data_IF_164266133337
#
_entry.id   IF_164266133337
#
_cell.length_a   1.000
_cell.length_b   1.000
_cell.length_c   1.000
_cell.angle_alpha   90.00
_cell.angle_beta   90.00
_cell.angle_gamma   90.00
#
_symmetry.space_group_name_H-M   'P 1'
#
loop_
_entity.id
_entity.type
_entity.pdbx_description
1 polymer ?
#
# COMPACT_ATOMS: atom_id res chain seq x y z
N UNK A 1 -15.97 3.78 -27.53
CA UNK A 1 -15.31 2.75 -26.92
C UNK A 1 -14.39 3.20 -26.33
N UNK A 2 -14.36 2.83 -24.68
CA UNK A 2 -13.18 2.98 -23.79
C UNK A 2 -12.48 2.93 -23.72
N UNK A 3 -11.23 3.99 -23.97
CA UNK A 3 -9.48 3.52 -24.43
C UNK A 3 -9.36 3.01 -22.79
N UNK A 4 -9.17 1.88 -22.87
CA UNK A 4 -8.56 0.97 -22.44
C UNK A 4 -7.24 1.37 -21.70
N UNK A 5 -7.19 2.05 -20.52
CA UNK A 5 -6.11 2.34 -19.55
C UNK A 5 -5.25 1.58 -19.78
N UNK A 6 -4.37 1.29 -20.39
CA UNK A 6 -3.07 0.19 -20.41
C UNK A 6 -1.96 0.42 -19.14
N UNK A 7 -2.04 1.09 -18.37
CA UNK A 7 -1.56 1.28 -17.40
C UNK A 7 -2.05 0.35 -16.01
N UNK A 8 -0.67 -0.18 -15.38
CA UNK A 8 -1.17 -0.73 -14.05
C UNK A 8 -0.98 0.44 -12.84
N UNK A 9 -2.07 0.46 -11.97
CA UNK A 9 -2.12 1.34 -11.24
C UNK A 9 -1.75 0.83 -10.02
N UNK A 10 -1.90 1.75 -8.57
CA UNK A 10 -2.19 1.70 -7.39
C UNK A 10 -3.53 1.52 -6.78
N UNK A 11 -3.73 0.71 -6.01
CA UNK A 11 -5.29 1.31 -5.10
C UNK A 11 -5.24 2.91 -4.38
N UNK A 12 -5.78 3.57 -3.87
CA UNK A 12 -5.79 4.92 -3.32
C UNK A 12 -4.94 4.18 -1.83
N UNK A 13 -5.50 3.90 -1.18
CA UNK A 13 -5.08 3.16 0.30
C UNK A 13 -4.02 1.77 0.28
N UNK A 14 -3.18 2.22 -0.59
CA UNK A 14 -2.16 1.00 -1.27
C UNK A 14 -0.99 0.30 0.03
N UNK A 15 -1.16 1.12 1.30
CA UNK A 15 -0.55 0.55 2.79
C UNK A 15 -1.45 -0.52 3.09
N UNK A 16 -2.84 -0.49 2.49
CA UNK A 16 -4.13 -1.20 3.18
C UNK A 16 -4.88 -2.10 1.62
N UNK A 17 -4.06 -2.20 1.02
CA UNK A 17 -4.39 -3.17 0.09
C UNK A 17 -3.70 -4.45 -0.20
N UNK A 18 -4.05 -5.24 -1.00
CA UNK A 18 -3.38 -6.55 -1.43
C UNK A 18 -4.39 -7.75 -0.40
N UNK A 19 -3.58 -8.91 -1.18
CA UNK A 19 -4.16 -9.93 -0.29
C UNK A 19 -3.55 -10.16 1.05
N UNK A 20 -2.39 -9.45 1.41
CA UNK A 20 -1.82 -9.71 2.63
C UNK A 20 -2.39 -9.04 3.93
N UNK A 21 -3.01 -7.68 3.36
CA UNK A 21 -4.22 -7.10 4.65
C UNK A 21 -5.27 -7.68 4.17
N UNK A 22 -5.94 -8.09 3.11
CA UNK A 22 -7.38 -9.15 3.59
C UNK A 22 -6.90 -10.29 4.25
N UNK A 23 -5.97 -11.11 4.46
CA UNK A 23 -5.47 -12.33 4.99
C UNK A 23 -5.73 -11.67 6.31
N UNK A 24 -4.93 -10.43 6.67
CA UNK A 24 -4.91 -10.29 8.37
C UNK A 24 -6.11 -9.86 8.53
N UNK A 25 -7.22 -9.00 8.20
CA UNK A 25 -8.41 -8.97 8.10
C UNK A 25 -8.98 -10.36 8.70
N UNK A 26 -9.23 -11.39 7.31
CA UNK A 26 -9.56 -12.65 7.84
C UNK A 26 -9.24 -13.46 9.17
N UNK A 27 -7.82 -13.20 9.16
CA UNK A 27 -7.29 -14.14 10.57
C UNK A 27 -7.74 -13.42 11.80
N UNK A 28 -7.57 -12.14 11.82
CA UNK A 28 -8.30 -11.16 12.54
C UNK A 28 -10.19 -11.39 13.07
N UNK A 29 -10.62 -11.66 11.87
CA UNK A 29 -12.06 -11.19 12.21
C UNK A 29 -12.84 -12.48 12.11
N UNK A 30 -12.47 -13.52 11.15
CA UNK A 30 -12.95 -14.79 11.11
C UNK A 30 -13.80 -14.69 9.35
N UNK A 31 -13.86 -13.43 8.82
CA UNK A 31 -14.01 -13.14 7.71
C UNK A 31 -13.57 -13.35 5.95
N UNK A 32 -14.42 -13.75 5.70
CA UNK A 32 -13.91 -13.66 3.94
C UNK A 32 -14.37 -12.99 3.53
N UNK A 33 -13.43 -11.53 3.03
CA UNK A 33 -13.97 -10.72 2.15
C UNK A 33 -13.62 -10.82 0.57
N UNK A 34 -14.10 -11.01 -0.21
CA UNK A 34 -14.52 -11.03 -1.68
C UNK A 34 -13.13 -10.13 -2.30
N UNK A 35 -13.07 -10.46 -3.10
CA UNK A 35 -11.93 -9.03 -3.86
C UNK A 35 -13.10 -7.68 -4.40
N UNK A 36 -12.89 -6.75 -4.31
CA UNK A 36 -13.38 -5.68 -5.29
C UNK A 36 -13.46 -6.06 -7.01
N UNK A 37 -14.61 -6.16 -7.30
CA UNK A 37 -14.31 -5.77 -9.06
C UNK A 37 -14.13 -4.32 -9.77
N UNK A 38 -14.22 -3.45 -8.74
CA UNK A 38 -13.67 -1.73 -9.18
C UNK A 38 -12.70 -1.42 -8.50
N UNK A 39 -11.46 -0.87 -7.89
CA UNK A 39 -11.39 0.17 -7.42
C UNK A 39 -10.67 1.31 -7.47
N UNK A 40 -10.86 2.67 -6.92
CA UNK A 40 -10.22 3.96 -6.75
C UNK A 40 -8.65 3.79 -6.41
N UNK A 41 -8.23 4.98 -7.50
CA UNK A 41 -6.65 4.39 -7.45
C UNK A 41 -6.21 5.93 -6.66
N UNK A 42 -4.26 5.79 -6.57
CA UNK A 42 -3.87 6.80 -5.97
C UNK A 42 -3.95 7.83 -7.21
N UNK A 43 -4.41 7.45 -8.56
CA UNK A 43 -4.22 8.66 -9.37
C UNK A 43 -5.36 9.15 -9.41
N UNK A 44 -6.67 8.55 -8.65
CA UNK A 44 -7.71 8.86 -8.33
C UNK A 44 -9.57 8.84 -9.78
N UNK A 45 -8.64 7.71 -10.80
CA UNK A 45 -9.45 6.73 -11.70
C UNK A 45 -9.98 5.49 -11.05
N UNK A 46 -11.54 4.95 -11.29
CA UNK A 46 -11.78 3.77 -11.50
C UNK A 46 -11.51 2.99 -12.26
N UNK A 47 -10.96 1.73 -11.80
CA UNK A 47 -10.32 0.91 -12.66
C UNK A 47 -10.81 -1.05 -12.35
N UNK A 48 -10.45 -1.75 -12.97
CA UNK A 48 -10.76 -3.17 -12.37
C UNK A 48 -9.62 -2.96 -11.54
N UNK A 49 -10.32 -4.16 -10.34
CA UNK A 49 -8.77 -4.47 -9.39
C UNK A 49 -7.73 -4.94 -10.15
N UNK A 50 -7.81 -6.09 -10.90
CA UNK A 50 -7.10 -6.57 -11.76
C UNK A 50 -5.99 -5.95 -12.46
N UNK A 51 -6.38 -4.53 -12.84
CA UNK A 51 -5.54 -3.30 -13.24
C UNK A 51 -4.72 -2.59 -12.05
N UNK A 52 -4.56 -2.90 -11.03
CA UNK A 52 -3.75 -2.85 -9.73
C UNK A 52 -2.63 -3.59 -9.13
N UNK A 53 -1.13 -3.04 -8.92
CA UNK A 53 -0.91 -3.54 -8.04
C UNK A 53 -0.09 -3.02 -6.55
N UNK A 54 0.22 -3.66 -5.78
CA UNK A 54 1.83 -3.22 -4.36
C UNK A 54 2.87 -3.37 -4.84
N UNK A 55 3.57 -3.79 -5.71
CA UNK A 55 4.61 -3.66 -6.55
C UNK A 55 5.40 -3.18 -7.24
N UNK A 56 5.79 -2.21 -6.88
CA UNK A 56 6.70 -1.25 -7.92
C UNK A 56 7.14 -1.29 -9.21
N UNK A 57 7.23 -2.75 -9.56
CA UNK A 57 8.50 -3.07 -10.59
C UNK A 57 6.98 -3.28 -11.56
N UNK A 58 5.61 -3.50 -11.44
CA UNK A 58 4.83 -3.62 -12.10
C UNK A 58 3.67 -2.59 -12.33
N UNK A 59 3.86 -1.44 -11.49
CA UNK A 59 3.03 0.23 -11.67
C UNK A 59 3.48 0.99 -12.68
N UNK A 60 3.01 1.15 -13.90
CA UNK A 60 3.26 1.47 -14.93
C UNK A 60 2.67 3.00 -14.67
N UNK A 61 1.51 3.48 -13.83
CA UNK A 61 1.06 4.60 -14.12
C UNK A 61 2.10 5.25 -12.93
N UNK A 62 2.66 6.91 -13.63
CA UNK A 62 3.15 7.48 -13.13
C UNK A 62 2.57 8.65 -11.69
N UNK A 63 1.93 8.72 -12.30
CA UNK A 63 1.00 9.80 -10.79
C UNK A 63 0.73 8.36 -9.18
N UNK A 64 0.45 7.58 -10.10
CA UNK A 64 0.52 6.28 -9.13
C UNK A 64 1.27 5.74 -8.35
N UNK A 65 2.41 5.72 -9.06
CA UNK A 65 3.77 5.59 -8.21
C UNK A 65 4.15 6.60 -7.40
N UNK A 66 4.00 7.96 -7.89
CA UNK A 66 4.27 9.01 -6.53
C UNK A 66 3.75 8.78 -5.46
N UNK A 67 2.21 8.42 -6.00
CA UNK A 67 1.29 8.83 -4.70
C UNK A 67 1.70 7.47 -3.52
N UNK A 68 2.01 5.95 -3.96
CA UNK A 68 2.27 5.30 -3.49
C UNK A 68 4.24 5.83 -2.67
N UNK A 69 4.33 6.41 -3.17
CA UNK A 69 5.68 6.96 -2.49
C UNK A 69 5.63 8.00 -1.18
N UNK A 70 4.87 8.60 -1.64
CA UNK A 70 4.33 9.19 -0.74
C UNK A 70 3.86 8.70 0.62
N UNK A 71 2.70 7.89 0.71
CA UNK A 71 1.75 7.11 1.28
C UNK A 71 3.28 5.83 2.23
N UNK A 72 3.77 5.16 1.72
CA UNK A 72 5.28 4.65 2.55
C UNK A 72 5.93 5.60 3.36
N UNK A 73 6.04 6.49 2.65
CA UNK A 73 6.53 7.45 3.35
C UNK A 73 6.26 8.16 5.10
N UNK A 74 4.86 8.15 4.48
CA UNK A 74 3.96 8.68 5.57
C UNK A 74 3.76 7.82 6.65
N UNK A 75 3.53 6.73 6.39
CA UNK A 75 3.47 5.30 7.34
C UNK A 75 4.39 5.29 7.81
N UNK A 76 5.97 5.45 7.20
CA UNK A 76 7.21 5.19 8.18
C UNK A 76 7.42 6.12 8.99
N UNK A 77 6.73 7.16 8.99
CA UNK A 77 6.76 8.19 9.63
C UNK A 77 5.89 8.38 10.99
N UNK A 78 4.68 7.68 10.56
CA UNK A 78 3.71 7.04 11.79
C UNK A 78 4.61 6.23 12.42
N UNK A 79 4.70 5.11 12.21
CA UNK A 79 5.41 4.31 12.87
C UNK A 79 6.40 4.78 13.88
N UNK A 80 7.13 5.81 13.44
CA UNK A 80 8.37 6.29 14.08
C UNK A 80 8.23 7.04 15.43
N UNK A 81 6.79 7.86 15.07
CA UNK A 81 6.28 8.57 16.32
C UNK A 81 5.36 7.35 17.32
N UNK A 82 4.88 6.26 16.83
CA UNK A 82 3.83 5.55 17.41
C UNK A 82 4.51 4.54 18.26
N UNK A 83 6.15 4.84 17.72
CA UNK A 83 6.98 3.18 18.72
C UNK A 83 7.52 3.83 19.76
N UNK A 84 7.49 5.56 19.72
CA UNK A 84 8.28 5.85 21.24
C UNK A 84 7.46 5.77 22.48
N UNK A 85 6.02 5.74 22.71
CA UNK A 85 5.29 5.63 23.84
C UNK A 85 5.47 3.96 24.60
N UNK A 86 5.47 3.69 25.78
CA UNK A 86 6.54 2.49 26.27
C UNK A 86 5.43 1.64 26.57
N UNK A 87 3.87 1.87 25.50
CA UNK A 87 2.85 0.84 26.07
C UNK A 87 2.40 -0.09 24.78
N UNK A 88 3.45 0.20 23.76
CA UNK A 88 3.30 -0.70 22.73
C UNK A 88 3.79 -1.87 22.76
N UNK A 89 3.25 -3.31 22.14
CA UNK A 89 4.22 -4.64 22.18
C UNK A 89 4.61 -4.83 20.64
N UNK A 90 5.81 -3.59 20.81
CA UNK A 90 6.83 -3.96 19.48
C UNK A 90 7.71 -3.31 19.94
N UNK A 91 8.89 -4.25 19.85
CA UNK A 91 9.93 -3.76 20.35
C UNK A 91 10.93 -1.87 19.33
N UNK A 92 11.72 -1.78 19.88
CA UNK A 92 12.49 -0.35 19.41
C UNK A 92 13.18 -0.83 17.77
N UNK A 93 13.60 -2.87 18.28
CA UNK A 93 14.56 -3.21 16.72
C UNK A 93 13.17 -3.14 15.84
N UNK A 94 12.36 -3.93 16.07
CA UNK A 94 10.92 -4.40 15.34
C UNK A 94 10.45 -3.04 14.93
N UNK A 95 10.31 -1.87 15.20
CA UNK A 95 9.62 -0.61 14.66
C UNK A 95 10.63 -0.35 13.69
N UNK A 96 12.06 0.00 14.21
CA UNK A 96 13.19 0.77 12.92
C UNK A 96 13.36 -0.49 11.90
N UNK A 97 13.02 -1.65 12.11
CA UNK A 97 13.39 -2.88 10.85
C UNK A 97 11.80 -2.28 10.17
N UNK A 98 10.77 -2.28 10.60
CA UNK A 98 9.81 -1.75 9.72
C UNK A 98 9.59 -0.48 8.63
N UNK A 99 10.03 0.32 9.69
CA UNK A 99 10.42 1.99 9.00
C UNK A 99 11.17 1.70 7.78
N UNK A 100 12.73 1.32 8.18
CA UNK A 100 13.49 1.04 7.02
C UNK A 100 12.92 0.20 5.35
N UNK A 101 12.26 -1.02 5.95
CA UNK A 101 11.75 -1.52 4.55
C UNK A 101 10.34 -0.81 3.94
N UNK A 102 10.06 0.71 4.57
CA UNK A 102 8.79 0.98 4.40
C UNK A 102 9.49 1.84 3.36
N UNK A 103 10.74 3.05 4.06
CA UNK A 103 11.74 3.51 2.88
C UNK A 103 11.87 3.11 1.79
N UNK A 104 12.66 1.59 2.16
CA UNK A 104 13.13 1.36 0.78
C UNK A 104 12.09 1.02 -0.15
N UNK A 105 10.56 0.29 -0.07
CA UNK A 105 9.60 0.57 -0.65
C UNK A 105 9.28 2.00 -1.06
N UNK A 106 8.92 2.53 -0.19
CA UNK A 106 9.32 4.24 -1.24
C UNK A 106 9.90 4.81 -2.08
N UNK A 107 11.00 4.49 -2.23
CA UNK A 107 12.47 4.74 -2.73
C UNK A 107 12.21 3.87 -4.33
N UNK A 108 11.75 2.48 -4.06
CA UNK A 108 11.28 1.36 -5.15
C UNK A 108 10.37 2.54 -6.30
N UNK A 109 9.31 2.98 -5.58
CA UNK A 109 8.54 3.60 -6.27
C UNK A 109 8.57 4.92 -6.94
N UNK A 110 9.48 5.63 -6.60
CA UNK A 110 10.26 7.06 -6.71
C UNK A 110 11.09 6.75 -8.40
N UNK A 111 11.94 5.34 -7.92
CA UNK A 111 12.69 4.98 -9.25
C UNK A 111 11.80 4.86 -10.88
#
# INVERSE_FOLDING_TARGET
>A
MSDTDPHIHVERNVVQAGADFRNAITLTLGLVTDAPSTVTTGCGRHVPYAMTSTRPESVTCLPCREHAHQEYLKLADQIERLSRPPQVNITAEQAAQAVARLRELAERFAA
#
